data_IF_745942698314
#
_entry.id   IF_745942698314
#
_cell.length_a   1.000
_cell.length_b   1.000
_cell.length_c   1.000
_cell.angle_alpha   90.00
_cell.angle_beta   90.00
_cell.angle_gamma   90.00
#
_symmetry.space_group_name_H-M   'P 1'
#
loop_
_entity.id
_entity.type
_entity.pdbx_description
1 polymer ?
#
# COMPACT_ATOMS: atom_id res chain seq x y z
N UNK A 1 18.29 -7.85 -37.32
CA UNK A 1 17.25 -7.27 -36.72
C UNK A 1 16.99 -8.15 -35.24
N UNK A 2 17.08 -7.17 -34.02
CA UNK A 2 16.92 -7.80 -32.61
C UNK A 2 15.35 -8.18 -32.93
N UNK A 3 15.10 -9.11 -32.48
CA UNK A 3 13.31 -9.54 -32.03
C UNK A 3 12.91 -8.64 -30.49
N UNK A 4 12.08 -8.15 -31.27
CA UNK A 4 11.08 -7.47 -30.40
C UNK A 4 10.96 -7.98 -29.10
N UNK A 5 10.93 -7.98 -27.45
CA UNK A 5 10.78 -8.97 -26.76
C UNK A 5 8.96 -8.92 -26.56
N UNK A 6 8.73 -10.39 -26.53
CA UNK A 6 7.35 -10.92 -26.61
C UNK A 6 6.94 -9.87 -25.16
N UNK A 7 5.66 -8.98 -25.38
CA UNK A 7 4.30 -8.79 -25.32
C UNK A 7 3.92 -9.54 -24.18
N UNK A 8 4.29 -9.78 -23.12
CA UNK A 8 3.43 -10.71 -21.88
C UNK A 8 2.20 -10.04 -22.10
N UNK A 9 1.17 -10.61 -22.51
CA UNK A 9 -0.58 -10.11 -22.24
C UNK A 9 -0.34 -10.91 -20.94
N UNK A 10 -1.33 -10.23 -19.78
CA UNK A 10 -1.60 -10.78 -18.90
C UNK A 10 -2.89 -11.29 -18.82
N UNK A 11 -2.74 -12.57 -18.36
CA UNK A 11 -3.71 -13.86 -18.33
C UNK A 11 -4.85 -12.60 -17.74
N UNK A 12 -6.65 -12.90 -18.83
CA UNK A 12 -7.71 -12.39 -18.14
C UNK A 12 -8.43 -12.93 -17.28
N UNK A 13 -7.43 -14.11 -16.43
CA UNK A 13 -8.07 -14.68 -14.93
C UNK A 13 -8.47 -13.61 -14.18
N UNK A 14 -9.40 -13.60 -13.13
CA UNK A 14 -9.76 -12.63 -12.53
C UNK A 14 -9.84 -13.75 -11.26
N UNK A 15 -9.54 -13.57 -9.99
CA UNK A 15 -10.13 -14.29 -8.76
C UNK A 15 -10.27 -13.61 -7.84
N UNK A 16 -11.32 -13.97 -7.36
CA UNK A 16 -12.20 -13.48 -6.03
C UNK A 16 -10.94 -13.38 -4.70
N UNK A 17 -11.17 -12.35 -4.20
CA UNK A 17 -10.33 -11.72 -3.21
C UNK A 17 -11.01 -12.50 -1.93
N UNK A 18 -10.60 -12.93 -0.93
CA UNK A 18 -11.00 -13.50 0.17
C UNK A 18 -11.89 -12.87 0.55
N UNK A 19 -12.68 -12.38 1.36
CA UNK A 19 -13.89 -11.35 2.00
C UNK A 19 -14.00 -12.15 3.37
N UNK A 20 -14.01 -11.14 4.18
CA UNK A 20 -14.17 -11.32 5.81
C UNK A 20 -15.38 -10.11 6.17
N UNK A 21 -16.54 -10.38 6.58
CA UNK A 21 -17.07 -8.76 7.03
C UNK A 21 -16.66 -9.00 8.52
N UNK A 22 -16.94 -6.63 8.43
CA UNK A 22 -16.66 -5.81 9.46
C UNK A 22 -16.81 -6.69 11.00
N UNK A 23 -18.08 -7.71 10.87
CA UNK A 23 -18.41 -8.56 12.03
C UNK A 23 -18.30 -9.67 12.37
N UNK A 24 -17.93 -10.27 11.13
CA UNK A 24 -17.16 -11.80 11.28
C UNK A 24 -15.87 -11.08 11.66
N UNK A 25 -15.15 -10.26 11.91
CA UNK A 25 -13.94 -9.74 12.07
C UNK A 25 -13.64 -9.03 13.94
N UNK A 26 -15.25 -8.65 14.19
CA UNK A 26 -15.22 -8.26 15.70
C UNK A 26 -15.82 -8.92 16.18
N UNK A 27 -16.52 -10.23 15.66
CA UNK A 27 -17.42 -10.94 16.67
C UNK A 27 -17.42 -12.46 16.07
N UNK A 28 -17.00 -12.74 15.28
CA UNK A 28 -17.30 -14.31 14.79
C UNK A 28 -16.41 -15.16 15.67
N UNK A 29 -16.50 -16.00 14.71
CA UNK A 29 -15.55 -17.61 15.61
C UNK A 29 -14.30 -17.50 15.44
N UNK A 30 -13.47 -17.79 16.20
CA UNK A 30 -12.18 -17.45 15.79
C UNK A 30 -11.51 -18.65 14.50
N UNK A 31 -12.25 -19.99 14.59
CA UNK A 31 -12.08 -20.76 13.40
C UNK A 31 -12.13 -20.66 11.81
N UNK A 32 -13.74 -19.95 11.61
CA UNK A 32 -14.21 -19.39 10.18
C UNK A 32 -13.10 -18.17 10.29
N UNK A 33 -12.80 -17.01 11.17
CA UNK A 33 -11.60 -16.45 10.63
C UNK A 33 -10.42 -16.99 10.20
N UNK A 34 -9.67 -18.15 11.22
CA UNK A 34 -8.69 -17.91 10.82
C UNK A 34 -8.17 -19.22 9.05
N UNK A 35 -9.59 -19.86 9.20
CA UNK A 35 -10.00 -20.34 7.69
C UNK A 35 -9.32 -19.77 6.54
N UNK A 36 -10.70 -17.85 6.59
CA UNK A 36 -10.13 -17.03 5.61
C UNK A 36 -9.03 -16.28 5.61
N UNK A 37 -8.49 -16.11 7.12
CA UNK A 37 -6.87 -15.23 7.03
C UNK A 37 -5.96 -16.57 6.21
N UNK A 38 -6.04 -17.71 6.25
CA UNK A 38 -5.27 -19.02 5.73
C UNK A 38 -5.04 -18.88 4.10
N UNK A 39 -6.91 -18.60 3.67
CA UNK A 39 -7.11 -18.48 2.42
C UNK A 39 -6.62 -17.61 1.95
N UNK A 40 -6.30 -16.30 2.12
CA UNK A 40 -5.94 -14.74 1.66
C UNK A 40 -4.73 -14.60 2.13
N UNK A 41 -3.84 -15.14 3.33
CA UNK A 41 -2.86 -14.67 3.85
C UNK A 41 -1.40 -15.80 3.84
N UNK A 42 -2.01 -16.97 3.98
CA UNK A 42 -1.11 -18.22 3.94
C UNK A 42 -0.21 -18.44 2.49
N UNK A 43 0.26 -19.18 2.89
CA UNK A 43 1.30 -20.06 1.85
C UNK A 43 0.85 -19.76 0.37
N UNK A 44 -0.54 -20.69 -0.03
CA UNK A 44 -1.02 -20.84 -0.89
C UNK A 44 -1.79 -19.20 -1.34
N UNK A 45 -2.56 -18.36 -0.89
CA UNK A 45 -3.03 -17.23 -0.83
C UNK A 45 -1.95 -16.30 -1.75
N UNK A 46 -3.43 -15.16 -1.95
CA UNK A 46 -3.30 -14.01 -2.96
C UNK A 46 -2.32 -13.38 -2.25
N UNK A 47 -2.31 -12.94 -0.46
CA UNK A 47 -1.37 -12.19 0.19
C UNK A 47 -2.45 -10.59 0.43
N UNK A 48 -3.58 -11.45 -0.09
CA UNK A 48 -4.69 -10.10 0.16
C UNK A 48 -5.81 -10.85 1.05
N UNK A 49 -6.56 -9.48 1.57
CA UNK A 49 -8.37 -9.95 1.94
C UNK A 49 -8.84 -8.94 1.84
N UNK A 50 -10.14 -8.81 1.41
CA UNK A 50 -11.15 -7.68 1.72
C UNK A 50 -12.07 -7.84 2.79
N UNK A 51 -12.62 -6.28 3.38
CA UNK A 51 -13.22 -6.19 4.42
C UNK A 51 -14.68 -5.35 4.20
N UNK A 52 -15.90 -6.62 3.94
CA UNK A 52 -16.97 -6.04 3.89
C UNK A 52 -17.49 -5.47 4.88
N UNK A 53 -18.51 -4.28 4.60
CA UNK A 53 -19.49 -3.82 5.71
C UNK A 53 -18.65 -2.81 6.56
N UNK A 54 -17.26 -2.56 6.61
CA UNK A 54 -16.86 -1.50 7.44
C UNK A 54 -17.67 0.05 7.63
N UNK A 55 -18.19 0.10 9.19
CA UNK A 55 -18.61 1.24 9.56
C UNK A 55 -18.27 2.37 8.93
N UNK A 56 -18.77 3.27 8.14
CA UNK A 56 -18.48 4.64 7.44
C UNK A 56 -17.42 4.73 6.52
N UNK A 57 -17.15 2.93 6.26
CA UNK A 57 -15.74 3.57 4.91
C UNK A 57 -16.14 4.49 3.64
N UNK A 58 -17.41 4.04 2.97
CA UNK A 58 -18.13 4.61 1.91
C UNK A 58 -18.40 5.76 1.69
N UNK A 59 -18.51 6.94 2.85
CA UNK A 59 -18.52 7.79 3.62
C UNK A 59 -17.28 8.74 3.19
N UNK A 60 -16.59 8.15 3.78
CA UNK A 60 -15.60 8.49 4.10
C UNK A 60 -14.31 8.77 3.02
N UNK A 61 -14.36 7.83 2.46
CA UNK A 61 -14.01 7.17 0.59
C UNK A 61 -14.59 8.51 -0.11
N UNK A 62 -15.83 8.60 -0.39
CA UNK A 62 -16.38 9.49 -0.95
C UNK A 62 -16.31 10.57 -0.66
N UNK A 63 -15.73 11.41 0.58
CA UNK A 63 -15.11 12.05 0.87
C UNK A 63 -13.94 13.09 0.76
N UNK A 64 -12.86 11.46 0.89
CA UNK A 64 -11.37 11.59 0.54
C UNK A 64 -10.94 11.83 -1.08
N UNK A 65 -11.25 10.49 -1.40
CA UNK A 65 -11.14 10.38 -2.85
C UNK A 65 -10.70 11.49 -4.30
N UNK A 66 -12.20 12.38 -4.11
CA UNK A 66 -12.33 13.24 -5.13
C UNK A 66 -10.99 14.71 -4.88
N UNK A 67 -10.85 15.20 -3.36
CA UNK A 67 -9.41 15.42 -3.09
C UNK A 67 -8.08 15.49 -3.80
N UNK A 68 -8.09 14.27 -3.61
CA UNK A 68 -6.74 13.68 -4.53
C UNK A 68 -6.59 14.40 -5.96
N UNK A 69 -7.50 14.62 -6.83
CA UNK A 69 -7.39 15.46 -8.02
C UNK A 69 -7.54 16.99 -7.70
N UNK A 70 -8.39 17.33 -7.07
CA UNK A 70 -8.32 18.55 -6.31
C UNK A 70 -6.83 19.15 -6.10
N UNK A 71 -5.85 18.69 -5.25
CA UNK A 71 -4.78 18.70 -4.90
C UNK A 71 -3.94 18.86 -6.24
N UNK A 72 -4.14 17.60 -7.11
CA UNK A 72 -2.90 17.69 -7.78
C UNK A 72 -3.31 18.71 -9.05
N UNK A 73 -4.30 19.39 -8.87
CA UNK A 73 -5.07 20.62 -9.68
C UNK A 73 -4.08 21.81 -9.20
N UNK A 74 -3.97 21.91 -7.78
CA UNK A 74 -3.24 23.14 -7.12
C UNK A 74 -2.25 23.93 -7.90
N UNK A 75 -1.87 25.42 -8.11
CA UNK A 75 -1.26 25.97 -8.37
C UNK A 75 0.33 25.49 -8.61
N UNK A 76 1.20 25.25 -9.16
CA UNK A 76 2.31 24.62 -9.37
C UNK A 76 3.26 25.00 -7.81
N UNK A 77 3.28 26.23 -7.87
CA UNK A 77 3.70 27.38 -6.62
C UNK A 77 3.81 26.63 -5.35
N UNK A 78 2.69 26.16 -5.11
CA UNK A 78 2.01 25.58 -4.18
C UNK A 78 1.76 24.42 -4.25
N UNK A 79 1.93 23.44 -4.87
CA UNK A 79 2.78 21.79 -5.24
C UNK A 79 4.06 21.84 -4.93
N UNK A 80 4.75 22.55 -5.38
CA UNK A 80 6.31 22.82 -4.81
C UNK A 80 6.45 23.12 -3.32
N UNK A 81 6.03 24.17 -2.78
CA UNK A 81 5.46 24.22 -1.38
C UNK A 81 5.16 23.08 -0.47
N UNK A 82 4.73 22.37 -1.18
CA UNK A 82 4.08 21.13 -0.46
C UNK A 82 5.42 19.55 -0.46
N UNK A 83 6.35 19.86 -1.27
CA UNK A 83 7.46 18.85 -1.64
C UNK A 83 8.77 18.75 -0.50
N UNK A 84 8.75 17.65 0.05
CA UNK A 84 9.59 17.29 1.14
C UNK A 84 11.31 16.22 0.07
N UNK A 85 12.03 16.73 -0.27
CA UNK A 85 12.91 16.17 -0.77
C UNK A 85 14.10 15.26 0.12
N UNK A 86 14.18 16.24 1.23
CA UNK A 86 14.80 15.23 2.50
C UNK A 86 14.20 14.31 3.15
N UNK A 87 12.81 14.12 3.15
CA UNK A 87 12.32 12.65 3.46
C UNK A 87 12.52 11.55 2.41
N UNK A 88 12.96 11.96 1.07
CA UNK A 88 12.92 11.24 0.22
C UNK A 88 11.33 11.09 -0.30
N UNK A 89 10.69 12.22 -0.17
CA UNK A 89 9.14 12.40 -0.45
C UNK A 89 8.29 11.69 -0.22
N UNK A 90 8.81 11.48 1.00
CA UNK A 90 7.83 10.21 2.25
C UNK A 90 6.82 11.11 2.43
N UNK A 91 6.93 12.54 2.52
CA UNK A 91 5.88 13.56 3.23
C UNK A 91 5.71 14.35 2.07
N UNK A 92 4.48 14.86 1.73
CA UNK A 92 3.87 15.81 1.31
C UNK A 92 3.59 15.68 -0.38
N UNK A 93 3.77 16.21 -0.95
CA UNK A 93 3.71 16.30 -2.56
C UNK A 93 5.27 15.35 -3.18
N UNK A 94 4.72 14.55 -4.49
CA UNK A 94 5.31 13.95 -5.04
C UNK A 94 5.00 14.01 -6.60
N UNK A 95 5.44 14.18 -7.62
CA UNK A 95 5.48 14.04 -8.99
C UNK A 95 6.59 13.93 -9.71
N UNK A 96 6.83 13.11 -10.32
CA UNK A 96 8.32 12.69 -11.80
C UNK A 96 8.98 12.42 -10.70
N UNK A 97 9.03 12.28 -9.31
CA UNK A 97 10.17 11.75 -8.23
C UNK A 97 10.55 10.24 -8.30
N UNK A 98 9.56 9.76 -9.30
CA UNK A 98 10.04 7.91 -9.43
C UNK A 98 10.33 8.21 -10.75
N UNK A 99 10.80 6.92 -11.31
CA UNK A 99 11.40 6.87 -12.66
C UNK A 99 10.40 5.22 -13.12
N UNK A 100 10.32 5.57 -14.39
CA UNK A 100 9.42 4.16 -15.28
C UNK A 100 10.81 3.22 -15.55
N UNK A 101 10.56 1.76 -15.97
CA UNK A 101 10.96 1.02 -16.58
C UNK A 101 12.15 1.56 -17.39
N UNK A 102 11.60 2.41 -18.18
CA UNK A 102 12.57 3.20 -19.18
C UNK A 102 13.12 4.37 -18.74
N UNK A 103 13.19 4.45 -17.77
CA UNK A 103 14.25 5.81 -16.91
C UNK A 103 13.42 7.09 -17.03
N UNK A 104 12.63 7.72 -17.68
CA UNK A 104 11.54 8.61 -17.70
C UNK A 104 11.37 8.43 -16.31
N UNK A 105 10.70 10.26 -15.66
CA UNK A 105 10.05 10.35 -15.02
C UNK A 105 8.68 10.07 -15.31
N UNK A 106 8.20 9.67 -14.18
CA UNK A 106 6.72 9.27 -13.69
C UNK A 106 6.11 10.21 -14.02
N UNK A 107 5.37 10.84 -14.48
CA UNK A 107 4.62 12.15 -14.69
C UNK A 107 2.73 11.69 -14.41
N UNK A 108 2.54 10.53 -14.65
CA UNK A 108 1.06 10.21 -15.13
C UNK A 108 0.96 10.18 -13.81
N UNK A 109 1.54 9.81 -12.45
CA UNK A 109 0.50 10.33 -11.19
C UNK A 109 1.20 11.13 -10.47
N UNK A 110 0.35 11.66 -9.77
CA UNK A 110 1.26 12.29 -7.86
C UNK A 110 0.89 11.50 -6.65
N UNK A 111 1.18 11.63 -6.02
CA UNK A 111 1.36 11.32 -4.46
C UNK A 111 1.43 12.26 -3.57
N UNK A 112 0.46 11.87 -2.77
CA UNK A 112 0.32 12.92 -1.54
C UNK A 112 0.85 12.21 0.03
N UNK A 113 1.91 12.23 0.63
CA UNK A 113 2.99 11.36 1.54
C UNK A 113 2.04 12.14 2.95
N UNK A 114 1.10 11.39 4.14
CA UNK A 114 1.05 11.98 5.26
C UNK A 114 1.16 11.04 6.33
N UNK A 115 1.55 11.06 7.35
CA UNK A 115 1.06 10.36 8.65
C UNK A 115 -0.55 10.79 9.07
N UNK A 116 -1.36 9.65 9.12
CA UNK A 116 -3.01 9.79 9.34
C UNK A 116 -3.20 9.21 10.91
N UNK A 117 -1.98 9.62 11.62
CA UNK A 117 -2.08 9.35 13.28
C UNK A 117 -1.48 10.77 14.03
N UNK A 118 -0.27 11.30 13.23
CA UNK A 118 0.35 12.24 14.38
C UNK A 118 0.72 13.35 13.07
N UNK A 119 0.73 14.41 13.47
CA UNK A 119 1.90 15.69 12.28
C UNK A 119 2.97 15.72 12.78
N UNK A 120 3.32 15.53 14.03
CA UNK A 120 4.68 15.48 14.67
C UNK A 120 5.09 15.32 15.59
N UNK A 121 5.50 13.36 14.99
CA UNK A 121 6.08 12.51 15.83
C UNK A 121 7.33 13.05 17.07
N UNK A 122 8.14 13.78 16.60
CA UNK A 122 9.16 13.85 17.40
C UNK A 122 10.10 15.19 16.82
N UNK A 123 10.86 16.01 18.05
CA UNK A 123 11.57 17.07 17.78
C UNK A 123 12.84 16.98 18.00
N UNK A 124 13.27 15.47 18.04
CA UNK A 124 14.39 15.38 18.20
C UNK A 124 15.51 15.04 16.97
N UNK A 125 16.36 16.35 16.62
CA UNK A 125 17.11 16.38 15.59
C UNK A 125 17.83 15.61 14.88
N UNK A 126 18.09 14.42 16.20
CA UNK A 126 18.91 13.05 15.60
C UNK A 126 18.19 12.10 14.89
N UNK A 127 16.93 12.01 14.95
CA UNK A 127 16.43 11.20 14.89
C UNK A 127 15.40 11.67 13.25
N UNK A 128 15.10 12.45 13.37
CA UNK A 128 14.66 13.53 12.00
C UNK A 128 15.95 13.48 11.13
N UNK A 129 16.90 13.44 11.24
CA UNK A 129 18.38 13.48 10.41
C UNK A 129 18.60 11.91 10.10
N UNK A 130 18.37 10.95 10.81
CA UNK A 130 18.24 9.46 10.71
C UNK A 130 17.65 8.84 10.41
N UNK A 131 16.38 8.96 10.28
CA UNK A 131 14.86 8.43 10.00
C UNK A 131 14.25 9.48 9.19
N UNK A 132 14.33 10.50 8.21
CA UNK A 132 13.82 11.62 7.57
C UNK A 132 12.16 10.77 6.95
N UNK A 133 12.53 9.97 6.35
CA UNK A 133 11.09 9.00 5.97
C UNK A 133 10.05 8.58 6.99
N UNK A 134 10.11 8.98 8.32
CA UNK A 134 9.53 8.33 8.95
C UNK A 134 9.03 9.52 10.00
N UNK A 135 10.27 10.65 10.24
CA UNK A 135 10.40 11.31 11.47
C UNK A 135 9.55 12.74 11.21
N UNK A 136 9.99 13.18 10.04
CA UNK A 136 9.60 14.75 9.52
C UNK A 136 8.21 14.93 9.28
N UNK A 137 7.79 15.92 9.81
CA UNK A 137 6.30 16.55 9.86
C UNK A 137 5.74 16.22 8.44
N UNK A 138 4.52 16.14 8.79
CA UNK A 138 3.16 16.42 7.84
C UNK A 138 3.22 17.79 7.00
N UNK A 139 3.04 17.67 5.94
CA UNK A 139 3.15 19.07 4.95
C UNK A 139 1.51 19.12 4.50
N UNK A 140 0.52 19.85 5.13
CA UNK A 140 -0.42 20.24 4.48
C UNK A 140 -0.66 21.64 3.59
N UNK A 141 -1.92 21.46 2.94
CA UNK A 141 -1.92 22.46 2.03
C UNK A 141 -3.17 23.51 2.71
N UNK A 142 -2.66 23.62 3.69
CA UNK A 142 -3.47 24.74 4.42
C UNK A 142 -4.70 25.54 4.54
N UNK A 143 -3.93 26.53 3.34
CA UNK A 143 -4.57 27.71 2.97
C UNK A 143 -5.34 27.15 1.81
N UNK A 144 -5.23 26.14 0.82
CA UNK A 144 -5.26 25.95 -0.80
C UNK A 144 -6.38 24.71 -0.79
N UNK A 145 -6.07 24.02 0.51
CA UNK A 145 -7.46 22.51 0.14
C UNK A 145 -7.24 22.30 2.07
N UNK A 146 -7.73 23.04 2.91
CA UNK A 146 -7.99 22.90 4.37
C UNK A 146 -8.37 21.97 4.79
N UNK A 147 -9.56 21.06 4.19
CA UNK A 147 -10.50 19.86 4.50
C UNK A 147 -9.51 18.39 4.12
N UNK A 148 -8.19 18.61 3.27
CA UNK A 148 -7.52 17.64 3.18
C UNK A 148 -7.04 16.77 4.44
N UNK A 149 -6.90 17.89 5.58
CA UNK A 149 -6.32 17.10 7.13
C UNK A 149 -6.99 16.23 7.54
N UNK A 150 -8.55 16.45 7.68
CA UNK A 150 -9.17 15.92 8.76
C UNK A 150 -9.80 14.98 7.34
N UNK A 151 -10.41 15.02 6.22
CA UNK A 151 -10.44 14.18 5.26
C UNK A 151 -9.46 12.63 5.43
N UNK A 152 -7.85 13.00 4.93
CA UNK A 152 -7.16 11.99 5.06
C UNK A 152 -6.51 11.30 6.64
N UNK A 153 -6.67 12.00 7.27
CA UNK A 153 -6.79 11.49 8.84
C UNK A 153 -8.50 10.50 9.24
N UNK A 154 -8.95 10.79 9.32
CA UNK A 154 -10.28 10.33 9.40
C UNK A 154 -10.30 8.95 8.44
N UNK A 155 -10.11 8.62 7.41
CA UNK A 155 -10.01 7.41 6.83
C UNK A 155 -8.83 6.66 6.94
N UNK A 156 -7.82 7.61 7.46
CA UNK A 156 -6.71 6.59 7.59
C UNK A 156 -6.54 5.92 8.75
N UNK A 157 -7.57 6.41 9.41
CA UNK A 157 -7.41 6.15 11.16
C UNK A 157 -8.72 4.92 10.95
N UNK A 158 -9.26 5.07 10.22
CA UNK A 158 -10.31 3.67 9.62
C UNK A 158 -9.67 3.11 9.30
N UNK A 159 -8.87 2.98 8.43
CA UNK A 159 -8.03 1.68 7.85
C UNK A 159 -6.84 1.27 8.58
N UNK A 160 -6.71 2.00 9.56
CA UNK A 160 -5.18 1.77 10.68
C UNK A 160 -5.86 0.83 11.82
N UNK A 161 -7.08 1.21 11.97
CA UNK A 161 -7.73 0.41 12.76
C UNK A 161 -8.57 -0.97 12.68
N UNK A 162 -8.89 -1.01 11.03
CA UNK A 162 -9.55 -2.26 10.87
C UNK A 162 -8.06 -3.31 10.87
N UNK A 163 -7.07 -2.93 10.57
CA UNK A 163 -5.50 -3.41 10.13
C UNK A 163 -5.13 -3.83 11.39
N UNK A 164 -5.52 -3.13 12.84
CA UNK A 164 -5.04 -3.58 13.67
C UNK A 164 -5.97 -4.92 14.37
N UNK A 165 -7.09 -5.19 13.75
CA UNK A 165 -8.17 -6.08 14.31
C UNK A 165 -7.57 -7.15 13.41
N UNK A 166 -7.03 -7.38 11.89
CA UNK A 166 -6.59 -8.45 11.22
C UNK A 166 -5.33 -9.06 11.90
N UNK A 167 -4.50 -8.14 12.63
CA UNK A 167 -3.28 -8.02 12.87
C UNK A 167 -3.47 -8.65 14.32
N UNK A 168 -4.09 -8.94 15.16
CA UNK A 168 -4.26 -9.50 16.30
C UNK A 168 -5.08 -11.02 16.01
N UNK A 169 -5.60 -11.16 15.71
CA UNK A 169 -6.54 -12.46 14.74
C UNK A 169 -5.24 -13.29 13.87
N UNK A 170 -4.19 -12.44 13.24
CA UNK A 170 -3.03 -12.76 12.39
C UNK A 170 -1.85 -13.73 13.88
N UNK A 171 -1.60 -12.49 14.67
CA UNK A 171 -1.10 -12.98 16.05
C UNK A 171 -1.15 -13.83 16.39
N UNK A 172 -2.56 -14.27 16.73
CA UNK A 172 -3.09 -15.36 17.70
C UNK A 172 -2.89 -16.86 16.85
N UNK A 173 -2.81 -16.41 15.57
CA UNK A 173 -2.52 -17.61 14.85
C UNK A 173 -1.39 -18.00 14.71
N UNK A 174 0.03 -17.43 14.35
CA UNK A 174 1.15 -17.32 14.46
C UNK A 174 1.65 -17.94 16.25
N UNK A 175 0.92 -17.18 16.99
CA UNK A 175 1.08 -17.90 18.70
C UNK A 175 0.89 -19.13 18.41
N UNK A 176 0.04 -19.70 18.03
CA UNK A 176 0.05 -21.21 18.31
C UNK A 176 0.53 -22.19 17.33
N UNK A 177 0.84 -21.35 15.65
CA UNK A 177 1.54 -22.12 14.84
C UNK A 177 3.61 -22.29 15.11
N UNK A 178 3.75 -21.25 16.54
CA UNK A 178 5.19 -21.31 16.71
C UNK A 178 5.19 -21.05 18.10
N UNK A 179 4.73 -22.38 19.22
CA UNK A 179 5.26 -21.75 20.30
C UNK A 179 6.57 -20.58 20.73
N UNK A 180 6.08 -20.21 22.32
CA UNK A 180 6.95 -19.25 22.63
C UNK A 180 6.58 -18.04 22.26
N UNK A 181 5.87 -17.53 21.11
CA UNK A 181 5.58 -16.42 20.58
C UNK A 181 4.37 -15.88 20.64
N UNK A 182 4.82 -14.53 21.37
CA UNK A 182 3.10 -14.28 21.67
C UNK A 182 2.20 -13.55 20.77
N UNK A 183 0.64 -13.80 21.54
CA UNK A 183 -0.22 -13.47 20.47
C UNK A 183 -0.07 -12.37 19.99
N UNK A 184 0.01 -11.06 20.75
CA UNK A 184 0.08 -9.77 21.05
C UNK A 184 0.85 -9.05 20.08
N UNK A 185 2.48 -9.39 19.57
CA UNK A 185 3.08 -9.56 18.95
C UNK A 185 2.59 -8.70 17.27
N UNK A 186 2.12 -9.60 16.76
CA UNK A 186 2.21 -8.40 15.37
C UNK A 186 1.02 -7.61 15.65
N UNK A 187 0.24 -7.52 16.39
CA UNK A 187 -0.96 -6.40 16.81
C UNK A 187 0.03 -5.41 17.35
N UNK A 188 0.77 -5.25 18.59
CA UNK A 188 1.74 -4.22 19.30
C UNK A 188 2.96 -3.66 18.08
N UNK A 189 3.31 -4.36 17.23
CA UNK A 189 4.21 -3.87 16.29
C UNK A 189 3.60 -2.29 15.61
N UNK A 190 2.16 -2.79 15.18
CA UNK A 190 1.79 -1.74 14.22
C UNK A 190 0.83 -0.71 14.97
N UNK A 191 0.44 -1.46 15.95
CA UNK A 191 -0.76 -0.56 16.68
C UNK A 191 -0.28 0.80 17.69
N UNK A 192 0.69 0.37 18.46
CA UNK A 192 1.71 1.80 18.83
C UNK A 192 2.58 2.22 17.93
N UNK A 193 2.55 1.88 16.81
CA UNK A 193 3.57 2.76 15.67
C UNK A 193 3.22 3.99 15.36
N UNK A 194 4.01 5.27 15.62
CA UNK A 194 3.64 6.43 14.87
C UNK A 194 4.29 6.32 13.66
N UNK A 195 4.96 5.48 13.05
CA UNK A 195 5.09 5.39 11.54
C UNK A 195 4.38 5.38 10.44
N UNK A 196 3.29 4.87 10.92
CA UNK A 196 1.75 4.55 9.51
C UNK A 196 2.10 6.15 8.41
N UNK A 197 2.01 5.12 7.24
CA UNK A 197 2.05 6.20 6.12
C UNK A 197 0.48 6.26 5.38
N UNK A 198 0.02 7.15 5.31
CA UNK A 198 -1.30 7.12 3.66
C UNK A 198 -0.53 8.33 2.66
N UNK A 199 -0.73 7.07 1.67
CA UNK A 199 -0.76 8.13 0.35
C UNK A 199 -1.92 7.32 -0.41
N UNK A 200 -2.42 9.16 -0.73
CA UNK A 200 -3.47 9.34 -1.71
C UNK A 200 -2.45 9.87 -3.03
N UNK A 201 -3.24 9.05 -3.90
CA UNK A 201 -2.89 8.79 -5.20
C UNK A 201 -3.78 9.67 -6.35
N UNK A 202 -3.47 10.41 -7.37
CA UNK A 202 -4.10 10.51 -8.33
C UNK A 202 -3.11 10.43 -9.53
N UNK A 203 -4.11 9.80 -10.35
CA UNK A 203 -3.33 8.78 -11.82
C UNK A 203 -4.23 9.53 -12.88
N UNK A 204 -3.54 10.75 -13.40
CA UNK A 204 -3.87 11.60 -14.79
C UNK A 204 -3.99 10.78 -15.72
N UNK A 205 -5.50 11.35 -16.34
CA UNK A 205 -6.12 10.74 -17.94
C UNK A 205 -4.57 10.67 -18.60
N UNK A 206 -4.87 9.46 -18.82
CA UNK A 206 -4.08 8.69 -20.41
C UNK A 206 -5.13 9.33 -21.31
N UNK A 207 -4.23 9.91 -22.09
CA UNK A 207 -4.28 10.21 -23.89
C UNK A 207 -3.97 8.81 -24.61
N UNK A 208 -3.26 7.41 -24.05
CA UNK A 208 -2.48 6.58 -24.76
C UNK A 208 -3.29 5.40 -25.39
N UNK A 209 -2.92 4.98 -26.82
CA UNK A 209 -4.18 3.96 -27.00
C UNK A 209 -3.52 3.01 -26.81
N UNK A 210 -2.44 2.37 -26.28
CA UNK A 210 -1.72 1.56 -25.67
C UNK A 210 -0.97 1.18 -24.22
N UNK A 211 -1.50 0.94 -23.88
CA UNK A 211 -0.79 0.48 -22.24
C UNK A 211 -0.46 -0.32 -21.46
N UNK A 212 1.54 -0.36 -21.29
CA UNK A 212 1.85 -1.42 -20.71
C UNK A 212 1.40 -1.70 -19.76
N UNK A 213 1.55 -2.94 -19.04
CA UNK A 213 1.15 -4.05 -18.30
C UNK A 213 1.36 -3.68 -16.84
N UNK A 214 2.16 -2.93 -16.08
CA UNK A 214 2.68 -2.42 -14.78
C UNK A 214 3.22 -1.02 -14.76
N UNK A 215 1.69 0.08 -15.66
CA UNK A 215 2.16 1.47 -16.48
C UNK A 215 1.51 2.37 -15.04
N UNK A 216 0.66 2.15 -14.35
CA UNK A 216 0.84 2.81 -13.38
C UNK A 216 1.10 2.86 -12.14
N UNK A 217 1.62 0.99 -11.76
CA UNK A 217 2.63 0.88 -10.58
C UNK A 217 3.57 0.15 -11.34
N UNK A 218 5.13 -0.12 -10.84
CA UNK A 218 5.73 -1.55 -11.51
C UNK A 218 5.08 -2.56 -10.43
N UNK A 219 6.14 -3.91 -10.83
CA UNK A 219 5.96 -4.46 -9.91
C UNK A 219 6.62 -4.47 -8.70
N UNK A 220 5.98 -4.53 -7.35
CA UNK A 220 6.60 -4.61 -6.33
C UNK A 220 5.95 -5.50 -5.23
N UNK A 221 6.93 -5.49 -3.83
CA UNK A 221 6.34 -5.84 -2.87
C UNK A 221 6.18 -4.85 -1.34
N UNK A 222 5.30 -4.48 -0.74
CA UNK A 222 5.54 -3.68 0.30
C UNK A 222 5.99 -4.33 1.61
N UNK A 223 6.79 -2.76 1.74
CA UNK A 223 7.65 -3.43 2.91
C UNK A 223 6.87 -3.21 4.24
N UNK A 224 5.77 -2.53 4.63
CA UNK A 224 4.96 -1.94 5.49
C UNK A 224 4.51 -3.64 6.08
N UNK A 225 3.69 -3.89 7.20
CA UNK A 225 3.74 -4.57 8.24
C UNK A 225 2.20 -5.11 7.46
N UNK A 226 1.15 -4.23 6.88
CA UNK A 226 0.01 -4.22 6.03
C UNK A 226 -0.40 -3.52 5.49
N UNK A 227 -0.99 -3.28 4.12
CA UNK A 227 -1.35 -1.93 3.19
C UNK A 227 -2.50 -2.08 3.18
N UNK A 228 -3.65 -0.99 3.79
CA UNK A 228 -4.84 -1.07 3.84
C UNK A 228 -5.24 -0.02 2.32
N UNK A 229 -6.11 -0.63 1.26
CA UNK A 229 -6.63 -0.08 0.34
C UNK A 229 -7.83 0.41 -0.01
N UNK A 230 -8.23 1.42 -0.58
CA UNK A 230 -9.35 1.71 -0.82
C UNK A 230 -9.78 1.24 -2.17
N UNK A 231 -10.71 0.75 -2.43
CA UNK A 231 -10.99 0.66 -4.22
C UNK A 231 -11.47 1.61 -4.88
N UNK A 232 -10.29 1.79 -6.04
CA UNK A 232 -10.23 2.95 -6.72
C UNK A 232 -11.45 3.68 -7.03
N UNK A 233 -11.64 5.03 -7.08
CA UNK A 233 -12.57 5.71 -7.60
C UNK A 233 -11.95 6.37 -8.89
N UNK A 234 -12.80 6.02 -10.13
CA UNK A 234 -12.43 6.34 -11.44
C UNK A 234 -13.28 7.95 -11.69
N UNK A 235 -12.44 8.97 -12.27
CA UNK A 235 -13.46 9.89 -12.29
C UNK A 235 -13.23 10.69 -14.16
N UNK A 236 -14.15 10.99 -14.30
CA UNK A 236 -14.41 11.83 -15.48
C UNK A 236 -15.38 12.84 -15.34
N UNK A 237 -14.30 14.20 -15.99
CA UNK A 237 -14.97 15.75 -15.77
C UNK A 237 -15.14 15.73 -14.48
N UNK A 238 -14.84 15.35 -13.26
CA UNK A 238 -14.79 15.19 -11.61
C UNK A 238 -16.34 14.56 -10.95
N UNK A 239 -16.46 14.29 -11.90
CA UNK A 239 -17.57 12.57 -11.67
C UNK A 239 -17.32 11.47 -11.48
N UNK A 240 -18.09 10.69 -10.59
CA UNK A 240 -17.65 9.15 -10.51
C UNK A 240 -18.05 8.36 -10.99
N UNK A 241 -17.27 7.73 -12.35
CA UNK A 241 -17.82 6.84 -13.33
C UNK A 241 -17.13 5.39 -13.03
N UNK A 242 -18.35 4.70 -13.58
CA UNK A 242 -17.67 2.91 -13.53
C UNK A 242 -16.29 2.79 -14.82
N UNK A 243 -15.42 2.14 -13.96
CA UNK A 243 -14.30 1.63 -14.66
C UNK A 243 -15.15 0.80 -16.46
N UNK A 244 -14.62 1.96 -17.47
CA UNK A 244 -14.42 1.53 -18.60
C UNK A 244 -13.47 0.70 -19.43
N UNK A 245 -12.13 0.29 -18.82
CA UNK A 245 -11.33 -0.53 -19.63
C UNK A 245 -11.54 -1.92 -17.60
N UNK A 246 -11.72 -3.11 -18.18
CA UNK A 246 -11.95 -4.21 -17.27
C UNK A 246 -10.59 -5.11 -17.09
N UNK A 247 -9.88 -4.26 -17.92
CA UNK A 247 -8.22 -4.71 -17.59
C UNK A 247 -7.46 -3.52 -16.84
N UNK A 248 -7.89 -2.69 -16.68
CA UNK A 248 -7.24 -1.70 -15.87
C UNK A 248 -7.60 -2.07 -13.85
N UNK A 249 -6.74 -1.72 -13.22
CA UNK A 249 -6.51 -1.76 -11.93
C UNK A 249 -5.30 -2.84 -11.52
N UNK A 250 -6.03 -3.54 -10.18
CA UNK A 250 -4.57 -4.25 -9.41
C UNK A 250 -4.31 -5.62 -9.90
N UNK A 251 -3.05 -6.37 -10.15
CA UNK A 251 -2.67 -7.41 -11.00
C UNK A 251 -1.91 -7.87 -9.09
N UNK A 252 -1.52 -9.16 -9.19
CA UNK A 252 -0.87 -9.81 -8.14
C UNK A 252 -0.38 -11.37 -8.56
N UNK A 253 0.86 -11.47 -8.30
CA UNK A 253 1.52 -12.81 -8.60
C UNK A 253 1.46 -13.71 -7.37
N UNK A 254 0.84 -14.56 -7.84
CA UNK A 254 0.82 -15.81 -6.82
C UNK A 254 1.87 -16.38 -6.49
N UNK A 255 1.87 -17.41 -5.22
CA UNK A 255 3.49 -17.78 -5.07
C UNK A 255 3.64 -19.07 -6.38
N UNK A 256 2.65 -19.47 -6.95
CA UNK A 256 2.36 -20.12 -8.29
C UNK A 256 3.37 -19.58 -9.13
N UNK A 257 3.58 -18.53 -9.00
CA UNK A 257 3.84 -17.42 -10.60
C UNK A 257 2.81 -17.25 -11.56
N UNK A 258 1.73 -17.23 -11.08
CA UNK A 258 0.37 -16.67 -11.89
C UNK A 258 0.01 -15.55 -12.01
N UNK A 259 0.03 -14.51 -12.52
CA UNK A 259 -0.79 -13.30 -12.24
C UNK A 259 -2.13 -13.02 -12.57
N UNK A 260 -2.91 -12.35 -11.49
CA UNK A 260 -3.97 -12.64 -11.53
C UNK A 260 -4.95 -11.02 -11.27
N UNK A 261 -5.81 -10.95 -11.78
CA UNK A 261 -6.37 -9.75 -11.30
C UNK A 261 -6.94 -9.69 -10.13
N UNK A 262 -6.82 -9.07 -9.34
CA UNK A 262 -7.09 -8.60 -7.64
C UNK A 262 -8.68 -7.19 -8.19
N UNK A 263 -9.70 -7.66 -7.65
CA UNK A 263 -10.72 -6.93 -7.59
C UNK A 263 -11.43 -6.26 -6.55
N UNK A 264 -11.19 -5.52 -6.04
CA UNK A 264 -11.27 -4.87 -4.65
C UNK A 264 -13.15 -4.02 -5.35
N UNK A 265 -14.07 -4.53 -4.65
CA UNK A 265 -15.55 -4.51 -4.27
C UNK A 265 -15.64 -2.81 -4.16
N UNK A 266 -16.76 -2.12 -4.79
CA UNK A 266 -16.51 -0.58 -4.45
C UNK A 266 -16.39 0.06 -2.87
N UNK A 267 -17.32 -0.99 -1.77
CA UNK A 267 -17.57 -0.56 -0.82
C UNK A 267 -16.64 -1.40 0.42
N UNK A 268 -15.63 -1.98 -0.34
CA UNK A 268 -14.65 -2.62 0.52
C UNK A 268 -13.30 -2.13 0.90
N UNK A 269 -12.64 -2.54 1.97
CA UNK A 269 -11.35 -2.03 2.09
C UNK A 269 -10.76 -3.56 2.01
N UNK A 270 -9.54 -3.37 0.76
CA UNK A 270 -8.90 -4.70 1.16
C UNK A 270 -7.54 -4.02 1.98
N UNK A 271 -6.64 -5.41 2.27
CA UNK A 271 -5.33 -5.68 3.14
C UNK A 271 -4.17 -6.39 2.53
N UNK A 272 -3.61 -6.18 2.03
CA UNK A 272 -2.51 -6.38 1.39
C UNK A 272 -1.32 -7.00 2.80
N UNK A 273 -0.87 -8.00 2.33
CA UNK A 273 0.34 -8.43 3.34
C UNK A 273 1.44 -7.84 2.59
N UNK A 274 2.05 -7.50 3.60
CA UNK A 274 3.55 -6.54 3.53
C UNK A 274 4.69 -7.68 3.96
N UNK A 275 6.04 -7.37 4.01
CA UNK A 275 7.18 -8.09 4.12
C UNK A 275 7.64 -8.40 5.49
N UNK A 276 7.22 -7.47 6.10
CA UNK A 276 7.52 -7.03 7.50
C UNK A 276 6.64 -7.64 8.65
N UNK A 277 5.53 -8.43 8.01
CA UNK A 277 4.38 -9.04 8.53
C UNK A 277 4.99 -10.18 8.26
N UNK A 278 5.50 -11.07 7.27
CA UNK A 278 5.95 -12.21 6.67
C UNK A 278 7.12 -12.78 7.46
N UNK A 279 7.89 -11.45 7.63
CA UNK A 279 9.40 -11.58 8.91
C UNK A 279 8.38 -11.98 9.72
N UNK A 280 8.01 -10.54 10.63
CA UNK A 280 6.83 -11.14 11.89
C UNK A 280 6.38 -12.49 12.13
N UNK A 281 5.50 -13.09 10.99
CA UNK A 281 4.67 -14.02 11.03
C UNK A 281 5.74 -15.38 11.16
N UNK A 282 7.11 -15.49 10.88
CA UNK A 282 7.98 -16.40 10.51
C UNK A 282 7.76 -17.19 9.13
N UNK A 283 7.33 -16.42 7.93
CA UNK A 283 6.68 -17.08 7.01
C UNK A 283 5.33 -17.41 6.86
N UNK A 284 4.75 -17.57 8.17
CA UNK A 284 3.58 -18.39 7.90
C UNK A 284 2.38 -17.69 7.08
N UNK A 285 2.09 -16.08 6.97
CA UNK A 285 1.38 -15.47 6.11
C UNK A 285 2.93 -14.90 5.21
N UNK A 286 2.34 -14.65 3.96
CA UNK A 286 3.16 -14.45 2.90
C UNK A 286 3.02 -13.14 2.05
N UNK A 287 3.59 -12.00 2.01
CA UNK A 287 3.83 -11.17 1.03
C UNK A 287 3.98 -11.06 -0.12
N UNK A 288 2.78 -11.01 -1.25
CA UNK A 288 3.22 -11.05 -2.84
C UNK A 288 3.45 -9.41 -3.45
N UNK A 289 3.98 -10.30 -4.92
CA UNK A 289 4.52 -8.99 -5.90
C UNK A 289 3.01 -8.75 -6.51
N UNK A 290 3.00 -7.15 -6.73
CA UNK A 290 2.12 -6.91 -7.26
C UNK A 290 2.30 -5.47 -7.88
N UNK A 291 1.36 -5.08 -8.91
CA UNK A 291 1.62 -4.02 -9.91
C UNK A 291 0.03 -3.60 -10.23
N UNK A 292 -0.09 -2.06 -10.87
CA UNK A 292 -1.29 -1.32 -10.97
C UNK A 292 -1.18 -1.49 -12.77
N UNK A 293 -2.10 -2.16 -13.48
CA UNK A 293 -2.06 -1.61 -15.32
C UNK A 293 -3.08 -0.61 -14.96
N UNK A 294 -2.80 0.74 -15.56
CA UNK A 294 -3.25 1.58 -16.18
C UNK A 294 -4.34 1.55 -17.15
N UNK A 295 -6.01 2.27 -17.39
CA UNK A 295 -6.81 2.38 -17.91
C UNK A 295 -6.34 2.52 -19.63
N UNK A 296 -6.54 1.81 -20.79
CA UNK A 296 -6.16 1.93 -22.13
C UNK A 296 -7.56 2.44 -22.82
N UNK A 297 -7.05 2.44 -23.94
CA UNK A 297 -8.11 2.48 -25.29
C UNK A 297 -9.39 3.91 -25.17
N UNK A 298 -9.97 4.00 -26.40
CA UNK A 298 -11.02 5.73 -26.53
C UNK A 298 -11.57 5.38 -25.45
N UNK A 299 -11.97 4.83 -24.47
CA UNK A 299 -13.34 4.32 -24.21
C UNK A 299 -12.90 4.63 -22.57
N UNK A 300 -11.52 5.18 -22.05
CA UNK A 300 -10.48 5.62 -21.09
C UNK A 300 -10.00 6.48 -20.84
N UNK A 301 -10.46 7.33 -22.79
CA UNK A 301 -10.06 8.61 -22.47
C UNK A 301 -10.63 9.91 -21.80
N UNK A 302 -9.46 10.30 -21.02
CA UNK A 302 -9.75 11.68 -20.22
C UNK A 302 -10.59 11.00 -18.53
N UNK A 303 -10.51 10.02 -18.41
CA UNK A 303 -10.82 9.69 -17.02
C UNK A 303 -9.18 9.09 -16.23
N UNK A 304 -9.39 9.54 -14.96
CA UNK A 304 -9.04 9.93 -14.20
C UNK A 304 -8.75 8.64 -12.71
N UNK A 305 -7.82 8.29 -12.08
CA UNK A 305 -8.13 7.60 -11.23
C UNK A 305 -7.55 7.75 -10.15
N UNK A 306 -8.21 7.31 -8.66
CA UNK A 306 -7.62 8.36 -7.52
C UNK A 306 -7.59 7.60 -6.73
N UNK A 307 -7.38 7.06 -5.55
CA UNK A 307 -6.71 5.66 -4.46
C UNK A 307 -6.28 6.25 -3.40
N UNK A 308 -6.81 5.81 -1.93
CA UNK A 308 -5.92 6.18 -0.97
C UNK A 308 -5.05 4.22 -0.37
N UNK A 309 -4.07 4.74 0.24
CA UNK A 309 -3.16 3.43 0.74
C UNK A 309 -2.82 3.66 1.95
N UNK A 310 -2.79 2.85 3.03
CA UNK A 310 -2.54 2.90 4.18
C UNK A 310 -1.18 2.14 4.35
N UNK A 311 -0.02 2.54 4.34
CA UNK A 311 0.92 1.67 4.98
C UNK A 311 1.24 1.49 6.93
N UNK A 312 0.77 0.01 6.86
CA UNK A 312 0.48 0.15 8.55
C UNK A 312 2.04 -0.68 8.87
N UNK A 313 2.65 0.32 9.55
CA UNK A 313 4.26 -0.34 9.78
C UNK A 313 5.15 -0.70 11.28
N UNK A 314 5.55 -1.31 10.93
CA UNK A 314 6.42 -0.93 12.27
C UNK A 314 7.30 0.34 12.65
N UNK A 315 7.20 0.54 14.23
CA UNK A 315 8.54 1.31 14.49
C UNK A 315 10.41 1.82 13.99
N UNK A 316 10.75 2.19 13.30
CA UNK A 316 11.68 2.58 12.67
C UNK A 316 13.09 1.72 13.75
N UNK A 317 13.18 1.62 15.07
CA UNK A 317 13.72 0.38 15.71
C UNK A 317 13.41 -0.38 15.75
N UNK A 318 12.74 -0.90 15.72
CA UNK A 318 11.37 -2.01 15.75
C UNK A 318 11.97 -2.95 15.13
N UNK A 319 12.59 -4.68 15.98
CA UNK A 319 13.60 -5.54 15.38
C UNK A 319 12.59 -6.13 14.11
N UNK A 320 13.29 -6.55 13.11
CA UNK A 320 13.02 -7.44 12.45
C UNK A 320 12.66 -9.12 12.63
N UNK A 321 12.64 -9.25 13.62
CA UNK A 321 12.87 -10.98 14.46
C UNK A 321 11.98 -11.69 13.80
N UNK A 322 11.89 -13.19 13.67
CA UNK A 322 11.29 -14.11 13.73
C UNK A 322 10.49 -14.73 14.42
N UNK A 323 9.39 -15.18 14.93
CA UNK A 323 9.00 -16.36 15.58
C UNK A 323 10.34 -17.40 16.20
N UNK A 324 10.35 -17.98 17.56
CA UNK A 324 11.86 -18.33 18.00
C UNK A 324 11.96 -20.01 17.23
N UNK A 325 10.46 -20.44 16.75
CA UNK A 325 10.47 -21.90 16.44
C UNK A 325 10.22 -21.75 15.40
N UNK A 326 10.54 -20.84 14.39
CA UNK A 326 10.48 -20.29 12.92
C UNK A 326 11.31 -20.47 11.90
N UNK A 327 11.52 -21.28 11.40
CA UNK A 327 12.85 -21.36 10.07
C UNK A 327 13.34 -20.47 9.47
N UNK A 328 14.57 -19.83 9.70
CA UNK A 328 15.11 -17.96 8.64
C UNK A 328 14.35 -18.97 6.98
N UNK A 329 15.17 -20.32 7.12
CA UNK A 329 15.14 -20.21 4.97
C UNK A 329 14.04 -20.15 4.96
N UNK A 330 12.89 -20.52 5.67
CA UNK A 330 11.39 -20.19 5.45
C UNK A 330 10.91 -18.84 5.00
N UNK A 331 11.51 -17.78 5.35
CA UNK A 331 11.12 -16.62 5.34
C UNK A 331 11.36 -15.67 3.91
N UNK A 332 12.40 -15.77 2.85
CA UNK A 332 12.50 -16.32 1.64
C UNK A 332 11.94 -14.33 1.49
N UNK A 333 12.61 -13.52 2.40
CA UNK A 333 12.62 -11.78 1.86
C UNK A 333 14.00 -11.11 1.43
N UNK A 334 14.02 -10.82 0.66
CA UNK A 334 14.90 -10.41 -0.28
C UNK A 334 15.39 -8.81 0.87
N UNK A 335 17.06 -8.65 1.30
CA UNK A 335 17.18 -7.91 2.45
C UNK A 335 17.21 -8.25 3.61
N UNK A 336 16.41 -8.85 4.19
CA UNK A 336 16.13 -9.58 5.55
C UNK A 336 17.60 -9.89 5.93
N UNK A 337 17.87 -9.44 7.30
CA UNK A 337 18.77 -10.24 7.92
C UNK A 337 18.51 -10.44 9.61
N UNK A 338 18.98 -11.34 10.15
CA UNK A 338 19.16 -11.29 11.67
C UNK A 338 19.57 -10.11 12.17
N UNK A 339 18.97 -9.56 13.38
CA UNK A 339 19.12 -8.48 13.89
C UNK A 339 18.60 -6.77 13.38
N UNK A 340 18.38 -7.05 11.97
CA UNK A 340 18.42 -5.25 11.04
C UNK A 340 17.18 -5.18 11.65
N UNK A 341 16.88 -3.86 11.77
CA UNK A 341 15.53 -2.67 12.22
C UNK A 341 14.65 -2.67 11.26
N UNK A 342 13.44 -2.37 11.13
CA UNK A 342 12.64 -1.90 10.68
C UNK A 342 13.26 -0.55 9.35
N UNK A 343 13.72 0.25 9.85
CA UNK A 343 14.27 1.29 9.10
C UNK A 343 15.80 0.88 8.23
N UNK A 344 16.85 0.14 9.00
CA UNK A 344 17.39 -0.54 7.99
C UNK A 344 16.56 -1.38 7.18
N UNK A 345 16.02 -2.20 6.81
CA UNK A 345 15.19 -2.97 6.43
C UNK A 345 14.86 -2.49 4.99
N UNK A 346 13.88 -1.29 5.54
CA UNK A 346 12.67 -0.36 4.98
C UNK A 346 13.92 0.31 3.72
N UNK A 347 15.11 0.92 3.91
CA UNK A 347 15.81 1.73 3.01
C UNK A 347 17.22 0.94 2.72
N UNK A 348 17.30 -0.52 2.83
CA UNK A 348 17.55 -1.45 1.50
C UNK A 348 16.73 -1.47 0.68
N UNK A 349 15.60 -0.98 0.67
CA UNK A 349 14.43 -1.44 -0.28
C UNK A 349 13.90 -0.05 -1.60
N UNK A 350 13.91 0.71 -0.49
CA UNK A 350 14.58 2.15 -0.78
C UNK A 350 15.27 2.68 -2.19
N UNK A 351 16.51 1.96 -1.37
CA UNK A 351 17.73 2.33 -2.37
C UNK A 351 17.55 1.59 -3.70
N UNK A 352 17.22 0.71 -3.93
CA UNK A 352 17.11 -0.59 -5.11
C UNK A 352 16.63 0.55 -5.85
N UNK A 353 15.03 0.98 -5.75
CA UNK A 353 14.22 1.84 -6.48
C UNK A 353 14.47 2.88 -7.11
N UNK A 354 15.45 3.46 -6.01
CA UNK A 354 15.95 4.60 -6.43
C UNK A 354 17.54 4.50 -7.36
N UNK A 355 18.13 3.23 -7.30
CA UNK A 355 19.42 3.01 -8.37
C UNK A 355 19.20 2.67 -9.43
N UNK A 356 17.78 2.22 -9.88
CA UNK A 356 17.23 1.67 -10.87
C UNK A 356 17.21 3.12 -11.95
N UNK A 357 16.84 4.34 -10.99
CA UNK A 357 17.36 5.70 -11.71
C UNK A 357 18.72 5.63 -12.35
N UNK A 358 19.26 5.18 -12.20
CA UNK A 358 20.84 5.71 -12.14
C UNK A 358 21.48 5.20 -13.31
N UNK A 359 21.24 3.81 -13.81
CA UNK A 359 21.88 3.52 -14.33
C UNK A 359 20.93 3.04 -16.05
N UNK A 360 20.57 4.20 -17.02
CA UNK A 360 20.00 3.89 -18.17
C UNK A 360 20.60 5.59 -18.84
#
# INVERSE_FOLDING_TARGET
>A
MPESPPTSTFSSKTCDITCISYEELTSGTAHQLCTKLQQGFGTGGLGIVTISDVPGLSQLRARLLPMAAQLASLPEAVLTGLEDPDSNHNFGWARGKEALEDGRPDLNKGSFYANPTVDRHTEDKHLLSMYPGFCRPNIWPANDLPELREAFRELGLLIIHVGCLLADHCGRMVAEHFPGTSADRLHNSIASSPCSKGRLLHYYPSHATSVAEASWCGWHTDVSSLTGLTSAMYLQNGQEVQNSDPAAGLYIRSSSGEVVKACIPHDHLAFQMGEAMQVHSGGFFKATPHCVRGAGGKESSGMSRNTFAVFIQPRWDEQMDIPPAAISANINVAHWTPNVTFGEFSEHKFQQYSQISVRG
#
